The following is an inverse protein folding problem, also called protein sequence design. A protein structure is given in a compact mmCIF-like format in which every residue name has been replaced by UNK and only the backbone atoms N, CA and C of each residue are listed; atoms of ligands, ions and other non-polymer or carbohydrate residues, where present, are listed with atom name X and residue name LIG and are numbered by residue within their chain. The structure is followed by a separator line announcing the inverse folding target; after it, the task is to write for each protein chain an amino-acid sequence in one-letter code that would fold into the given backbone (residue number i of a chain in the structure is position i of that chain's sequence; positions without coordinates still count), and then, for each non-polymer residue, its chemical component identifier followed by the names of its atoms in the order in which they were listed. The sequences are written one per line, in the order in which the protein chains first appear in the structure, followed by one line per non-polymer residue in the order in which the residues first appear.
data_IF_322223350504
#
_entry.id   IF_322223350504
#
_cell.length_a   1.000
_cell.length_b   1.000
_cell.length_c   1.000
_cell.angle_alpha   90.00
_cell.angle_beta   90.00
_cell.angle_gamma   90.00
#
_symmetry.space_group_name_H-M   'P 1'
#
loop_
_entity.id
_entity.type
_entity.pdbx_description
1 polymer ?
#
# COMPACT_ATOMS: atom_id res chain seq x y z
N UNK A 1 -5.46 0.90 -0.08
CA UNK A 1 -6.37 1.64 -1.26
C UNK A 1 -4.94 2.39 -1.54
N UNK A 2 -4.81 2.39 -3.25
CA UNK A 2 -4.15 3.27 -3.97
C UNK A 2 -4.51 4.48 -4.14
N UNK A 3 -4.00 6.21 -4.18
CA UNK A 3 -4.38 7.26 -4.19
C UNK A 3 -5.35 7.30 -5.69
N UNK A 4 -5.32 6.62 -6.55
CA UNK A 4 -6.01 6.51 -7.62
C UNK A 4 -7.46 6.01 -8.02
N UNK A 5 -7.40 5.03 -7.37
CA UNK A 5 -8.31 4.21 -6.60
C UNK A 5 -9.26 4.79 -5.73
N UNK A 6 -8.59 5.99 -4.51
CA UNK A 6 -9.71 6.59 -3.54
C UNK A 6 -10.15 7.89 -4.27
N UNK A 7 -9.46 8.71 -5.38
CA UNK A 7 -9.95 9.35 -6.64
C UNK A 7 -11.52 8.68 -6.90
N UNK A 8 -10.79 7.69 -7.74
CA UNK A 8 -12.03 6.77 -8.72
C UNK A 8 -13.00 7.06 -7.88
N UNK A 9 -13.10 6.20 -6.45
CA UNK A 9 -14.50 6.09 -5.95
C UNK A 9 -15.12 7.39 -5.50
N UNK A 10 -14.06 8.53 -5.06
CA UNK A 10 -14.75 9.55 -4.36
C UNK A 10 -15.56 10.75 -5.66
N UNK A 11 -14.92 9.96 -7.18
CA UNK A 11 -15.58 10.82 -8.85
C UNK A 11 -16.67 9.85 -8.83
N UNK A 12 -16.77 8.41 -7.99
CA UNK A 12 -17.96 7.46 -8.43
C UNK A 12 -19.40 7.86 -7.32
N UNK A 13 -19.24 9.17 -6.69
CA UNK A 13 -20.14 9.37 -5.28
C UNK A 13 -20.26 11.01 -5.58
N UNK A 14 -20.02 11.60 -7.05
CA UNK A 14 -20.62 12.91 -7.32
C UNK A 14 -22.06 13.21 -6.91
N UNK A 15 -22.21 14.58 -5.96
CA UNK A 15 -23.39 14.65 -5.31
C UNK A 15 -23.55 14.28 -4.02
N UNK A 16 -22.72 13.26 -3.67
CA UNK A 16 -22.44 13.03 -2.08
C UNK A 16 -21.68 13.41 -1.48
N UNK A 17 -19.92 12.81 -1.76
CA UNK A 17 -18.79 13.83 -1.59
C UNK A 17 -18.90 15.09 -2.08
N UNK A 18 -18.58 16.43 -1.64
CA UNK A 18 -18.58 17.61 -1.89
C UNK A 18 -17.20 18.37 -1.34
N UNK A 19 -16.82 19.34 -2.19
CA UNK A 19 -15.38 20.11 -1.56
C UNK A 19 -14.20 19.53 -1.31
N UNK A 20 -13.93 18.44 -2.29
CA UNK A 20 -12.85 17.53 -2.21
C UNK A 20 -11.55 18.48 -2.38
N UNK A 21 -10.64 18.50 -1.70
CA UNK A 21 -9.41 19.19 -1.91
C UNK A 21 -7.83 18.15 -2.37
N UNK A 22 -7.38 18.09 -3.08
CA UNK A 22 -6.04 17.22 -2.91
C UNK A 22 -5.19 18.60 -2.72
N UNK A 23 -4.15 17.83 -2.04
CA UNK A 23 -3.09 18.89 -1.69
C UNK A 23 -1.54 17.66 -1.75
N UNK A 24 -0.67 18.36 -2.53
CA UNK A 24 0.49 17.72 -2.80
C UNK A 24 2.14 18.56 -2.64
N UNK A 25 2.42 18.63 -3.15
CA UNK A 25 4.01 19.64 -3.27
C UNK A 25 4.66 19.52 -4.41
N UNK A 26 4.65 20.35 -5.07
CA UNK A 26 5.56 20.46 -6.01
C UNK A 26 6.56 20.37 -5.91
N UNK A 27 7.48 21.05 -4.99
CA UNK A 27 8.71 20.59 -4.90
C UNK A 27 9.07 20.03 -4.10
N UNK A 28 8.78 19.11 -3.76
CA UNK A 28 8.75 17.86 -3.10
C UNK A 28 8.06 16.80 -3.19
N UNK A 29 7.73 16.26 -4.55
CA UNK A 29 6.42 15.22 -4.59
C UNK A 29 6.56 13.81 -3.70
N UNK A 30 8.16 13.29 -3.80
CA UNK A 30 8.00 11.74 -3.20
C UNK A 30 8.31 12.78 -1.96
N UNK A 31 8.91 13.09 -1.28
CA UNK A 31 8.64 13.41 0.33
C UNK A 31 7.91 14.19 1.27
N UNK A 32 6.64 14.43 0.24
CA UNK A 32 5.78 15.13 1.37
C UNK A 32 4.52 14.15 0.56
N UNK A 33 3.90 13.81 1.76
CA UNK A 33 2.28 12.89 1.37
C UNK A 33 1.24 13.50 0.80
N UNK A 34 0.67 12.68 -0.94
CA UNK A 34 -0.12 13.17 -1.12
C UNK A 34 -1.73 13.15 -0.03
N UNK A 35 -1.97 14.64 -0.11
CA UNK A 35 -3.59 14.58 0.97
C UNK A 35 -4.97 14.37 0.49
N UNK A 36 -5.64 13.98 0.32
CA UNK A 36 -6.99 14.04 0.34
C UNK A 36 -8.08 14.66 1.44
N UNK A 37 -7.99 15.81 0.97
CA UNK A 37 -9.06 16.49 2.08
C UNK A 37 -10.62 16.71 2.05
N UNK A 38 -11.06 16.30 2.93
CA UNK A 38 -12.73 15.85 3.41
C UNK A 38 -13.29 17.00 3.84
N UNK A 39 -13.35 18.72 3.45
CA UNK A 39 -13.89 19.71 4.61
C UNK A 39 -15.26 19.60 4.91
N UNK A 40 -16.01 18.39 3.97
CA UNK A 40 -17.87 18.45 4.34
C UNK A 40 -17.98 17.39 5.36
N UNK A 41 -17.01 16.21 5.28
CA UNK A 41 -17.05 15.49 6.17
C UNK A 41 -16.04 15.27 7.12
N UNK A 42 -15.80 16.12 7.61
CA UNK A 42 -14.55 16.11 8.71
C UNK A 42 -12.95 15.11 8.62
N UNK A 43 -13.12 14.57 7.15
CA UNK A 43 -11.93 14.00 7.16
C UNK A 43 -10.53 13.74 6.34
N UNK A 44 -9.44 13.53 6.41
CA UNK A 44 -8.38 13.66 5.63
C UNK A 44 -7.67 12.05 5.26
N UNK A 45 -7.11 12.26 4.33
CA UNK A 45 -6.93 11.13 4.13
C UNK A 45 -5.10 10.97 3.50
N UNK A 46 -4.14 10.39 4.49
CA UNK A 46 -2.74 10.70 3.82
C UNK A 46 -2.56 10.06 3.38
N UNK A 47 -1.54 10.18 2.15
CA UNK A 47 -0.95 8.50 1.04
C UNK A 47 0.48 9.06 0.95
N UNK A 48 1.13 7.60 1.28
CA UNK A 48 2.32 7.50 1.15
C UNK A 48 3.11 8.04 -0.30
N UNK A 49 4.12 9.16 -0.38
CA UNK A 49 4.56 10.01 -1.52
C UNK A 49 4.99 8.84 -2.56
N UNK A 50 6.03 8.10 -2.18
CA UNK A 50 6.53 6.83 -3.22
C UNK A 50 5.12 5.71 -4.03
N UNK A 51 5.14 5.07 -2.67
CA UNK A 51 4.03 4.08 -3.06
C UNK A 51 2.20 4.35 -3.27
N UNK A 52 2.41 5.89 -2.59
CA UNK A 52 0.86 6.42 -2.86
C UNK A 52 -0.37 5.62 -2.31
N UNK A 53 -0.10 4.89 -1.61
CA UNK A 53 -0.93 3.97 -0.56
C UNK A 53 -1.33 4.84 0.62
N UNK A 54 -2.72 4.44 0.76
CA UNK A 54 -3.43 5.26 2.19
C UNK A 54 -2.75 4.80 3.35
N UNK A 55 -1.71 5.97 4.12
CA UNK A 55 -1.10 5.40 5.50
C UNK A 55 -1.83 5.95 6.35
N UNK A 56 -2.65 7.15 6.74
CA UNK A 56 -3.33 7.58 7.62
C UNK A 56 -4.38 8.21 7.35
N UNK A 57 -5.40 8.05 7.95
CA UNK A 57 -6.75 8.75 8.09
C UNK A 57 -6.85 9.25 8.79
N UNK A 58 -7.33 10.83 9.24
CA UNK A 58 -7.14 11.36 10.31
C UNK A 58 -9.32 12.11 10.21
N UNK A 59 -9.40 12.04 11.46
CA UNK A 59 -11.16 13.05 11.28
C UNK A 59 -10.26 13.91 12.42
N UNK A 60 -10.60 15.37 11.57
CA UNK A 60 -10.35 16.40 12.09
C UNK A 60 -11.56 17.53 12.53
N UNK A 61 -12.74 16.49 12.59
CA UNK A 61 -14.33 17.12 13.08
C UNK A 61 -15.20 16.26 13.21
N UNK A 62 -15.11 15.17 14.54
CA UNK A 62 -15.69 14.47 15.10
C UNK A 62 -17.21 14.64 15.21
N UNK A 63 -17.81 16.36 15.06
CA UNK A 63 -19.12 16.26 14.84
C UNK A 63 -19.69 15.61 12.98
N UNK A 64 -18.50 15.43 12.31
CA UNK A 64 -18.85 15.28 10.75
C UNK A 64 -18.97 14.32 10.74
N UNK A 65 -18.81 13.25 11.71
CA UNK A 65 -18.12 11.64 11.21
C UNK A 65 -19.16 11.06 12.45
N UNK A 66 -19.87 9.78 12.32
CA UNK A 66 -20.21 8.81 13.31
C UNK A 66 -19.84 7.66 13.05
N UNK A 67 -18.92 7.10 14.38
CA UNK A 67 -18.46 5.71 14.39
C UNK A 67 -19.14 4.59 14.57
N UNK A 68 -19.32 3.63 13.70
CA UNK A 68 -20.06 2.71 13.85
C UNK A 68 -19.97 1.40 14.69
N UNK A 69 -20.41 1.26 15.59
CA UNK A 69 -19.65 -0.06 16.42
C UNK A 69 -19.13 0.16 17.90
N UNK A 70 -19.08 1.62 18.18
CA UNK A 70 -18.37 1.95 19.39
C UNK A 70 -19.13 3.31 19.75
N UNK A 71 -20.16 3.31 20.64
CA UNK A 71 -21.64 4.22 20.88
C UNK A 71 -20.64 5.04 21.58
N UNK A 72 -19.39 6.18 21.18
CA UNK A 72 -18.61 6.59 22.06
C UNK A 72 -18.97 8.65 21.55
N UNK A 73 -19.54 8.26 20.08
CA UNK A 73 -19.21 9.82 19.14
C UNK A 73 -20.77 9.57 18.28
N UNK A 74 -21.30 10.86 18.66
CA UNK A 74 -22.27 10.73 17.47
C UNK A 74 -22.24 12.82 17.25
N UNK A 75 -22.88 12.89 15.93
CA UNK A 75 -23.07 14.49 16.09
C UNK A 75 -23.46 15.56 16.94
N UNK A 76 -24.49 14.93 17.99
CA UNK A 76 -24.42 15.43 19.32
C UNK A 76 -23.82 14.85 20.52
N UNK A 77 -23.11 14.02 20.44
CA UNK A 77 -22.30 13.61 21.63
C UNK A 77 -21.21 13.23 21.39
N UNK A 78 -20.28 14.04 21.55
CA UNK A 78 -18.57 14.19 21.15
C UNK A 78 -17.54 13.50 22.33
N UNK A 79 -16.72 12.48 21.73
CA UNK A 79 -16.07 12.11 23.05
C UNK A 79 -15.32 12.42 23.81
N UNK A 80 -15.51 12.58 25.40
CA UNK A 80 -14.48 13.06 26.21
C UNK A 80 -13.25 11.72 26.78
N UNK A 81 -12.32 12.56 27.35
CA UNK A 81 -11.54 11.37 27.34
C UNK A 81 -11.59 10.45 28.35
N UNK A 82 -12.37 10.68 29.80
CA UNK A 82 -13.15 9.77 29.82
C UNK A 82 -13.61 8.68 29.32
N UNK A 83 -14.49 8.77 28.11
CA UNK A 83 -15.35 7.89 26.92
C UNK A 83 -14.49 7.13 26.39
N UNK A 84 -13.01 7.62 25.96
CA UNK A 84 -12.20 7.19 25.00
C UNK A 84 -11.88 6.31 26.18
N UNK A 85 -11.27 6.82 27.44
CA UNK A 85 -10.74 5.47 28.30
C UNK A 85 -11.58 4.33 28.90
N UNK A 86 -12.92 4.64 28.61
CA UNK A 86 -13.78 3.49 29.21
C UNK A 86 -14.15 2.96 28.26
N UNK A 87 -13.89 3.45 26.54
CA UNK A 87 -14.74 2.17 25.52
C UNK A 87 -12.98 1.43 24.94
N UNK A 88 -12.17 2.01 24.90
CA UNK A 88 -10.64 1.52 24.88
C UNK A 88 -10.02 1.01 25.59
N UNK A 89 -9.98 1.37 27.18
CA UNK A 89 -9.38 0.76 27.82
C UNK A 89 -8.02 1.45 28.38
N UNK A 90 -7.21 0.88 29.13
CA UNK A 90 -5.95 1.81 29.47
C UNK A 90 -4.89 1.46 28.50
N UNK A 91 -4.48 2.70 28.59
CA UNK A 91 -3.06 2.85 27.34
C UNK A 91 -2.22 3.08 28.01
N UNK A 92 -1.10 3.65 27.03
CA UNK A 92 0.44 4.38 27.84
C UNK A 92 -0.09 5.29 28.34
N UNK A 93 1.16 6.41 29.23
CA UNK A 93 0.21 7.70 30.16
C UNK A 93 -0.07 8.20 28.54
N UNK A 94 -0.24 8.90 28.79
CA UNK A 94 -0.71 10.19 27.27
C UNK A 94 0.28 11.05 27.30
N UNK A 95 0.42 11.82 26.26
CA UNK A 95 1.92 12.65 26.02
C UNK A 95 1.26 14.09 26.18
N UNK A 96 1.58 14.67 26.54
CA UNK A 96 1.34 16.59 26.49
C UNK A 96 2.30 17.11 25.60
N UNK A 97 1.73 17.90 24.33
CA UNK A 97 2.81 18.69 23.54
C UNK A 97 2.49 20.25 24.21
N UNK A 98 3.52 20.60 24.79
CA UNK A 98 2.82 21.82 24.96
C UNK A 98 3.07 23.24 24.08
N UNK A 99 4.03 23.08 23.05
CA UNK A 99 4.04 23.77 21.88
C UNK A 99 2.49 23.92 21.29
N UNK A 100 2.13 22.80 21.20
CA UNK A 100 0.67 22.82 20.10
C UNK A 100 -0.57 22.57 21.17
N UNK A 101 -0.30 22.66 22.43
CA UNK A 101 -1.65 23.14 23.62
C UNK A 101 -2.47 21.66 23.46
N UNK A 102 -1.71 20.25 23.15
CA UNK A 102 -2.20 19.12 22.67
C UNK A 102 -1.95 17.78 23.40
N UNK A 103 -3.15 17.38 24.18
CA UNK A 103 -2.59 16.27 24.71
C UNK A 103 -3.02 15.09 24.14
N UNK A 104 -2.59 14.05 23.72
CA UNK A 104 -2.52 12.48 23.24
C UNK A 104 -2.36 11.40 23.91
N UNK A 105 -3.52 10.74 23.71
CA UNK A 105 -4.07 9.31 24.28
C UNK A 105 -3.49 8.27 22.86
N UNK A 106 -2.30 7.67 23.04
CA UNK A 106 -2.40 6.58 21.90
C UNK A 106 -2.57 5.19 22.06
N UNK A 107 -2.95 4.70 20.64
CA UNK A 107 -3.68 2.52 20.91
C UNK A 107 -2.72 2.22 19.68
N UNK A 108 -2.66 0.94 19.86
CA UNK A 108 -2.11 0.80 18.43
C UNK A 108 -2.82 0.47 17.28
N UNK A 109 -1.91 1.51 16.57
CA UNK A 109 -2.65 2.16 15.21
C UNK A 109 -3.71 2.85 15.32
N UNK A 110 -4.34 3.76 16.73
CA UNK A 110 -4.85 5.15 17.16
C UNK A 110 -4.40 5.86 17.58
N UNK A 111 -4.82 7.28 17.28
CA UNK A 111 -4.46 8.58 18.76
C UNK A 111 -5.46 9.18 18.84
N UNK A 112 -5.92 9.49 19.43
CA UNK A 112 -6.72 10.56 20.13
C UNK A 112 -5.80 11.77 20.65
N UNK A 113 -6.21 13.32 20.17
CA UNK A 113 -6.10 14.56 20.63
C UNK A 113 -6.49 15.33 21.19
N UNK A 114 -6.52 16.00 22.23
CA UNK A 114 -7.85 16.66 23.01
C UNK A 114 -6.56 18.32 23.27
N UNK A 115 -7.66 19.20 22.88
CA UNK A 115 -7.35 20.49 23.34
C UNK A 115 -6.99 20.79 24.24
N UNK A 116 -5.50 20.81 25.33
CA UNK A 116 -5.89 21.46 26.92
C UNK A 116 -4.86 22.75 27.07
N UNK A 117 -5.52 23.44 27.58
CA UNK A 117 -4.81 24.53 28.07
C UNK A 117 -3.23 24.47 29.27
N UNK A 118 -2.22 25.19 29.50
CA UNK A 118 -1.30 25.19 29.99
C UNK A 118 -1.25 24.79 31.41
N UNK A 119 -2.63 25.81 31.76
CA UNK A 119 -2.94 25.86 33.21
C UNK A 119 -3.65 24.65 34.10
N UNK A 120 -3.92 23.31 33.17
CA UNK A 120 -3.87 22.04 33.74
C UNK A 120 -2.70 21.02 34.05
N UNK A 121 -1.63 21.98 33.76
CA UNK A 121 -0.36 20.87 33.72
C UNK A 121 0.31 21.25 35.36
N UNK A 122 -0.06 19.66 36.10
CA UNK A 122 1.12 19.69 37.43
C UNK A 122 -0.09 19.44 38.79
N UNK A 123 -0.64 18.60 38.55
CA UNK A 123 -0.26 18.16 40.02
C UNK A 123 0.95 17.47 40.55
N UNK A 124 1.89 17.70 41.38
CA UNK A 124 3.18 17.50 41.54
C UNK A 124 3.63 16.16 42.27
N UNK A 125 3.08 14.82 41.13
CA UNK A 125 3.75 13.79 41.11
C UNK A 125 4.77 13.21 40.00
N UNK A 126 5.68 12.47 39.92
CA UNK A 126 6.51 12.19 38.82
C UNK A 126 5.55 10.70 38.14
N UNK A 127 4.24 11.26 38.21
CA UNK A 127 3.68 10.13 37.32
C UNK A 127 2.89 10.93 35.92
N UNK A 128 3.81 10.91 35.08
CA UNK A 128 3.10 11.69 33.84
C UNK A 128 1.40 11.33 33.24
N UNK A 129 0.89 10.31 33.87
CA UNK A 129 -0.25 9.52 33.48
C UNK A 129 -1.79 10.11 33.92
N UNK A 130 -2.03 11.04 34.57
CA UNK A 130 -2.93 11.36 35.20
C UNK A 130 -3.36 13.28 35.12
N UNK A 131 -3.47 13.52 34.14
CA UNK A 131 -4.21 15.27 34.06
C UNK A 131 -5.30 15.01 34.33
N UNK A 132 -5.81 15.67 35.75
CA UNK A 132 -7.34 15.42 36.42
C UNK A 132 -7.94 16.65 35.92
N UNK A 133 -8.96 16.56 35.15
CA UNK A 133 -9.73 17.33 34.87
C UNK A 133 -11.28 17.96 35.98
N UNK A 134 -11.40 19.02 36.29
CA UNK A 134 -12.42 19.17 37.03
C UNK A 134 -13.74 18.20 36.71
N UNK A 135 -14.41 17.59 37.42
CA UNK A 135 -15.86 16.92 37.20
C UNK A 135 -16.96 18.21 35.64
N UNK A 136 -17.05 17.68 34.64
CA UNK A 136 -17.70 18.28 33.53
C UNK A 136 -16.67 19.42 32.79
N UNK A 137 -15.48 19.85 32.95
CA UNK A 137 -14.65 20.17 31.98
C UNK A 137 -13.64 19.23 31.72
N UNK A 138 -14.07 18.08 31.68
CA UNK A 138 -13.33 16.88 30.92
C UNK A 138 -13.20 17.51 29.16
N UNK A 139 -11.36 17.57 28.76
CA UNK A 139 -11.47 17.59 27.32
C UNK A 139 -12.06 16.72 26.37
N UNK A 140 -12.32 16.99 25.19
CA UNK A 140 -12.80 16.42 24.33
C UNK A 140 -12.33 16.21 22.98
N UNK A 141 -12.58 15.25 22.72
CA UNK A 141 -11.47 15.07 21.42
C UNK A 141 -11.36 15.81 20.17
N UNK A 142 -10.83 16.53 19.75
CA UNK A 142 -10.54 17.44 18.69
C UNK A 142 -10.05 17.08 17.26
N UNK A 143 -9.31 15.64 17.45
CA UNK A 143 -8.98 14.88 16.37
C UNK A 143 -8.39 13.62 16.92
N UNK A 144 -9.07 12.43 15.86
CA UNK A 144 -8.44 11.28 15.56
C UNK A 144 -7.60 11.38 14.58
N UNK A 145 -6.65 10.44 14.88
CA UNK A 145 -6.18 9.50 13.71
C UNK A 145 -6.03 8.18 13.61
N UNK A 146 -5.89 7.06 12.67
CA UNK A 146 -5.95 5.83 12.37
C UNK A 146 -4.88 5.26 11.36
N UNK A 147 -4.05 4.86 11.76
CA UNK A 147 -2.67 4.47 10.86
C UNK A 147 -2.33 2.90 11.31
N UNK A 148 -0.93 2.96 10.40
CA UNK A 148 -0.15 1.36 10.46
C UNK A 148 1.28 1.85 11.00
N UNK A 149 1.79 1.26 12.19
CA UNK A 149 3.11 1.93 12.84
C UNK A 149 2.94 2.06 14.40
N UNK A 150 3.93 2.32 14.86
CA UNK A 150 4.43 2.88 16.33
C UNK A 150 4.02 4.24 16.42
N UNK A 151 3.67 5.24 15.77
CA UNK A 151 3.33 6.09 16.03
C UNK A 151 2.50 6.66 14.63
N UNK A 152 2.07 8.23 14.58
CA UNK A 152 1.29 9.01 13.19
C UNK A 152 2.73 9.45 12.54
N UNK A 153 3.94 9.93 13.13
CA UNK A 153 5.21 10.31 12.65
C UNK A 153 5.77 9.06 11.64
N UNK A 154 5.65 7.91 12.31
CA UNK A 154 6.25 6.58 11.60
C UNK A 154 5.20 5.96 11.32
N UNK A 155 3.99 6.35 10.89
CA UNK A 155 3.08 6.11 10.14
C UNK A 155 3.25 5.50 8.74
N UNK A 156 3.18 3.67 8.22
CA UNK A 156 3.12 3.95 6.56
C UNK A 156 2.68 3.14 6.30
N UNK A 157 2.35 2.47 5.02
CA UNK A 157 0.96 2.25 4.24
C UNK A 157 1.00 0.49 4.95
N UNK A 158 0.12 -0.12 4.92
CA UNK A 158 -0.12 -1.27 5.59
C UNK A 158 -0.09 -2.24 4.79
N UNK A 159 0.62 -3.52 4.80
CA UNK A 159 0.64 -4.32 3.43
C UNK A 159 -0.31 -4.26 3.01
N UNK A 160 0.07 -5.03 1.84
CA UNK A 160 -1.41 -5.85 0.75
C UNK A 160 -2.19 -6.83 1.48
N UNK A 161 -3.09 -7.33 1.56
CA UNK A 161 -3.46 -8.51 1.97
C UNK A 161 -3.31 -9.14 0.95
N UNK A 162 -2.98 -10.55 1.35
CA UNK A 162 -2.75 -11.74 -0.01
C UNK A 162 -3.60 -12.03 -0.50
N UNK A 163 -5.06 -11.54 0.03
CA UNK A 163 -6.47 -11.84 -0.93
C UNK A 163 -6.69 -10.64 -1.60
N UNK A 164 -5.75 -9.81 -1.85
CA UNK A 164 -5.65 -8.71 -3.12
C UNK A 164 -4.85 -9.17 -3.90
N UNK A 165 -3.88 -10.05 -4.27
CA UNK A 165 -3.10 -10.86 -4.90
C UNK A 165 -3.57 -11.57 -5.79
N UNK A 166 -5.15 -12.64 -5.49
CA UNK A 166 -5.54 -13.21 -6.51
C UNK A 166 -5.34 -14.47 -6.64
N UNK A 167 -4.16 -15.12 -6.00
CA UNK A 167 -3.08 -16.04 -6.39
C UNK A 167 -2.08 -15.60 -7.70
N UNK A 168 -1.82 -14.33 -7.90
CA UNK A 168 -0.86 -13.88 -9.16
C UNK A 168 0.49 -13.66 -8.05
N UNK A 169 1.73 -13.54 -8.80
CA UNK A 169 2.71 -12.82 -7.87
C UNK A 169 2.71 -11.81 -8.38
N UNK A 170 3.41 -10.91 -7.30
CA UNK A 170 3.37 -9.37 -7.21
C UNK A 170 5.24 -9.07 -7.38
N UNK A 171 5.55 -7.83 -7.93
CA UNK A 171 6.58 -7.26 -7.72
C UNK A 171 5.99 -6.63 -6.24
N UNK A 172 7.01 -6.90 -5.10
CA UNK A 172 7.33 -5.85 -3.84
C UNK A 172 7.83 -4.41 -4.28
N UNK A 173 9.15 -4.86 -4.85
CA UNK A 173 10.06 -3.89 -4.69
C UNK A 173 10.92 -4.19 -5.88
N UNK A 174 11.33 -3.36 -6.89
CA UNK A 174 12.51 -3.61 -8.17
C UNK A 174 13.20 -2.47 -7.53
N UNK A 175 14.24 -2.68 -7.19
CA UNK A 175 15.74 -1.85 -6.95
C UNK A 175 16.82 -1.81 -8.55
N UNK A 176 17.31 -0.93 -8.90
CA UNK A 176 17.84 -0.47 -10.21
C UNK A 176 19.28 -0.10 -8.99
N UNK A 177 20.05 -1.66 -9.43
CA UNK A 177 21.86 -1.31 -8.70
C UNK A 177 22.51 -0.54 -9.76
N UNK A 178 23.52 0.18 -9.82
CA UNK A 178 23.86 1.36 -9.62
C UNK A 178 25.41 1.24 -9.97
N UNK A 179 26.07 0.79 -10.72
CA UNK A 179 27.44 1.24 -11.14
C UNK A 179 28.03 2.83 -11.13
N UNK A 180 29.41 3.22 -11.53
CA UNK A 180 29.71 4.38 -11.14
C UNK A 180 29.20 5.21 -12.10
N UNK A 181 29.13 4.58 -13.70
CA UNK A 181 28.04 4.97 -14.64
C UNK A 181 27.64 4.59 -15.37
N UNK A 182 26.87 2.84 -15.11
CA UNK A 182 26.08 2.26 -15.43
C UNK A 182 24.97 1.41 -14.33
N UNK A 183 24.40 0.70 -14.98
CA UNK A 183 22.92 -0.02 -14.38
C UNK A 183 23.76 -1.58 -14.32
N UNK A 184 24.13 -1.70 -13.09
CA UNK A 184 24.63 -3.35 -13.16
C UNK A 184 23.66 -4.07 -13.21
N UNK A 185 22.28 -4.04 -12.80
CA UNK A 185 21.02 -4.53 -12.87
C UNK A 185 19.89 -3.96 -12.15
N UNK A 186 19.03 -5.32 -11.52
CA UNK A 186 17.75 -4.90 -11.35
C UNK A 186 17.69 -5.82 -10.09
N UNK A 187 17.48 -6.15 -8.99
CA UNK A 187 17.09 -6.67 -7.71
C UNK A 187 15.30 -6.50 -7.57
N UNK A 188 15.03 -7.57 -7.82
CA UNK A 188 13.40 -8.10 -7.82
C UNK A 188 13.26 -8.83 -6.49
N UNK A 189 12.67 -7.96 -5.52
CA UNK A 189 11.79 -8.39 -4.06
C UNK A 189 10.44 -8.92 -4.98
N UNK A 190 9.96 -10.59 -4.70
CA UNK A 190 8.93 -10.63 -5.11
C UNK A 190 8.27 -11.68 -4.16
N UNK A 191 6.90 -11.53 -4.07
CA UNK A 191 5.81 -12.88 -2.84
C UNK A 191 5.67 -13.38 -3.61
N UNK A 192 6.18 -14.90 -3.20
CA UNK A 192 5.91 -16.53 -4.46
C UNK A 192 5.01 -17.12 -3.17
N UNK A 193 3.99 -17.39 -3.60
CA UNK A 193 3.25 -18.82 -3.01
C UNK A 193 3.55 -20.10 -3.37
N UNK A 194 3.95 -20.14 -2.14
CA UNK A 194 4.15 -22.21 -1.62
C UNK A 194 3.25 -22.80 -1.13
N UNK A 195 3.13 -24.12 -1.61
CA UNK A 195 2.26 -25.14 -1.60
C UNK A 195 2.44 -25.32 0.29
N UNK A 196 1.78 -25.24 1.01
CA UNK A 196 1.46 -25.73 2.58
C UNK A 196 1.84 -26.47 3.04
N UNK A 197 1.78 -28.03 1.55
CA UNK A 197 2.09 -29.61 2.22
C UNK A 197 3.76 -29.78 1.82
N UNK A 198 3.82 -29.54 0.48
CA UNK A 198 4.62 -29.83 -0.49
C UNK A 198 6.11 -28.72 -0.32
N UNK A 199 5.94 -27.39 0.39
CA UNK A 199 7.02 -26.31 0.68
C UNK A 199 7.01 -25.98 -0.94
N UNK A 200 6.68 -26.68 -1.79
CA UNK A 200 7.17 -25.92 -3.37
C UNK A 200 6.62 -24.90 -4.01
N UNK A 201 7.39 -24.05 -4.45
CA UNK A 201 6.73 -22.65 -5.25
C UNK A 201 6.01 -23.28 -5.95
N UNK A 202 4.35 -22.42 -6.08
CA UNK A 202 3.55 -23.34 -7.27
C UNK A 202 3.73 -22.50 -8.25
N UNK A 203 4.40 -21.08 -8.36
CA UNK A 203 4.14 -20.34 -9.75
C UNK A 203 5.08 -19.71 -9.89
N UNK A 204 5.88 -19.41 -10.58
CA UNK A 204 6.66 -17.90 -10.52
C UNK A 204 6.20 -17.82 -12.56
N UNK A 205 6.05 -16.29 -12.18
CA UNK A 205 5.93 -15.64 -14.03
C UNK A 205 6.64 -14.78 -14.05
N UNK A 206 7.80 -15.21 -14.48
CA UNK A 206 8.57 -13.82 -15.42
C UNK A 206 8.38 -13.18 -16.63
N UNK A 207 7.63 -12.07 -16.76
CA UNK A 207 7.43 -11.24 -17.91
C UNK A 207 8.57 -10.45 -18.17
N UNK A 208 9.14 -11.16 -19.81
CA UNK A 208 9.96 -10.28 -20.75
C UNK A 208 8.92 -9.76 -21.52
N UNK A 209 9.75 -8.02 -22.10
CA UNK A 209 8.95 -7.94 -23.20
C UNK A 209 8.15 -8.35 -24.22
N UNK A 210 6.61 -8.46 -23.59
CA UNK A 210 5.46 -9.64 -24.32
C UNK A 210 5.87 -9.17 -26.07
N UNK A 211 5.76 -10.62 -26.43
CA UNK A 211 5.53 -10.42 -28.06
C UNK A 211 3.93 -10.80 -28.24
N UNK A 212 3.71 -9.87 -29.06
CA UNK A 212 2.26 -9.35 -29.72
C UNK A 212 1.16 -8.64 -28.82
N UNK A 213 1.78 -8.33 -27.81
CA UNK A 213 1.71 -7.24 -26.68
C UNK A 213 1.61 -5.58 -27.29
N UNK A 214 0.81 -4.74 -26.88
CA UNK A 214 0.61 -3.57 -27.30
C UNK A 214 1.59 -2.62 -26.77
N UNK A 215 1.66 -3.10 -25.72
CA UNK A 215 3.48 -1.99 -25.16
C UNK A 215 4.40 -3.05 -25.50
N UNK A 216 4.59 -3.86 -26.96
CA UNK A 216 5.65 -4.65 -27.28
C UNK A 216 6.74 -3.16 -27.62
N UNK A 217 8.16 -3.46 -27.77
CA UNK A 217 8.94 -2.50 -27.74
C UNK A 217 9.04 -0.70 -26.99
N UNK A 218 8.07 -1.03 -26.43
CA UNK A 218 7.60 0.23 -25.73
C UNK A 218 8.26 0.22 -24.30
N UNK A 219 9.12 -1.20 -23.77
CA UNK A 219 10.06 -0.95 -22.25
C UNK A 219 11.48 -1.68 -23.29
N UNK A 220 12.51 -1.54 -22.75
CA UNK A 220 13.92 -2.38 -22.39
C UNK A 220 13.71 -3.34 -21.92
N UNK A 221 14.31 -4.48 -22.76
CA UNK A 221 14.18 -6.19 -21.91
C UNK A 221 14.74 -6.10 -20.56
N UNK A 222 13.91 -6.94 -19.94
CA UNK A 222 14.58 -7.46 -18.58
C UNK A 222 15.54 -8.41 -18.70
N UNK A 223 16.77 -8.04 -18.36
CA UNK A 223 18.51 -8.64 -18.46
C UNK A 223 18.05 -9.70 -17.22
N UNK A 224 17.12 -11.04 -17.96
CA UNK A 224 17.20 -11.88 -16.93
C UNK A 224 18.36 -13.30 -17.36
N UNK A 225 18.68 -13.73 -16.48
CA UNK A 225 19.40 -15.39 -16.33
C UNK A 225 18.96 -16.57 -16.21
N UNK A 226 18.63 -17.72 -16.40
CA UNK A 226 18.19 -18.54 -16.06
C UNK A 226 19.16 -19.87 -16.25
N UNK A 227 19.51 -20.28 -15.10
CA UNK A 227 20.58 -20.99 -15.23
C UNK A 227 19.96 -22.64 -14.89
N UNK A 228 19.80 -23.59 -15.29
CA UNK A 228 18.78 -24.96 -15.70
C UNK A 228 19.42 -26.04 -15.49
N UNK A 229 18.75 -27.33 -15.21
CA UNK A 229 19.51 -28.61 -15.04
C UNK A 229 20.44 -28.65 -16.34
N UNK A 230 21.66 -29.35 -15.67
CA UNK A 230 22.29 -29.84 -16.39
C UNK A 230 23.92 -28.69 -16.94
N UNK A 231 23.51 -27.45 -16.15
CA UNK A 231 23.97 -26.14 -16.40
C UNK A 231 23.82 -25.37 -17.64
N UNK A 232 22.84 -25.84 -18.30
CA UNK A 232 22.18 -24.78 -19.32
C UNK A 232 21.58 -23.20 -19.18
N UNK A 233 22.25 -22.69 -19.48
CA UNK A 233 21.92 -21.18 -19.64
C UNK A 233 21.03 -20.43 -20.31
N UNK A 234 19.88 -20.27 -19.95
CA UNK A 234 19.00 -19.02 -20.28
C UNK A 234 18.88 -17.77 -20.43
N UNK A 235 18.97 -17.12 -21.67
CA UNK A 235 18.48 -15.47 -20.82
C UNK A 235 17.67 -14.80 -21.94
N UNK A 236 17.24 -13.52 -21.76
CA UNK A 236 16.16 -13.10 -22.30
C UNK A 236 16.44 -12.43 -23.81
N UNK A 237 17.65 -12.65 -24.50
CA UNK A 237 18.44 -12.55 -25.47
C UNK A 237 18.55 -14.35 -26.45
N UNK A 238 18.40 -15.34 -26.02
CA UNK A 238 18.29 -16.60 -26.10
C UNK A 238 17.28 -17.27 -27.30
N UNK A 239 17.96 -17.53 -28.14
CA UNK A 239 17.31 -18.14 -29.57
C UNK A 239 16.92 -19.47 -29.31
N UNK A 240 15.30 -19.73 -29.62
CA UNK A 240 14.32 -20.64 -29.03
C UNK A 240 15.85 -22.25 -29.78
N UNK A 241 16.46 -21.83 -30.65
CA UNK A 241 16.70 -22.82 -31.73
C UNK A 241 18.12 -23.03 -31.12
N UNK A 242 18.69 -22.51 -30.26
CA UNK A 242 20.31 -22.69 -29.18
C UNK A 242 19.78 -23.32 -28.26
N UNK A 243 18.23 -22.75 -27.47
CA UNK A 243 17.65 -23.39 -26.25
C UNK A 243 17.49 -25.00 -26.61
N UNK A 244 17.17 -24.99 -27.55
CA UNK A 244 16.82 -26.47 -27.96
C UNK A 244 17.44 -27.21 -28.50
N UNK A 245 19.25 -26.59 -28.49
CA UNK A 245 20.74 -27.56 -28.48
C UNK A 245 20.97 -28.13 -27.46
N UNK A 246 20.31 -27.18 -26.04
CA UNK A 246 20.84 -27.94 -25.06
C UNK A 246 19.63 -28.16 -23.92
N UNK A 247 18.32 -28.32 -24.36
CA UNK A 247 17.36 -28.90 -23.93
C UNK A 247 16.82 -30.20 -24.71
N UNK A 248 15.63 -30.77 -24.24
CA UNK A 248 14.88 -31.54 -25.17
C UNK A 248 13.73 -30.82 -24.43
N UNK A 249 12.88 -29.93 -24.66
CA UNK A 249 11.23 -29.34 -24.61
C UNK A 249 10.25 -30.11 -25.70
N UNK A 250 9.15 -30.12 -24.76
CA UNK A 250 8.02 -30.80 -25.55
C UNK A 250 7.77 -31.13 -27.10
N UNK A 251 7.50 -31.90 -27.91
CA UNK A 251 7.46 -31.83 -29.18
C UNK A 251 6.24 -31.08 -29.83
N UNK A 252 5.24 -31.12 -29.34
CA UNK A 252 4.23 -30.29 -29.73
C UNK A 252 3.87 -29.35 -29.01
N UNK A 253 3.78 -28.05 -29.52
CA UNK A 253 3.62 -26.61 -28.61
C UNK A 253 2.00 -26.69 -28.47
N UNK A 254 1.82 -26.16 -27.41
CA UNK A 254 0.22 -25.38 -27.19
C UNK A 254 0.53 -23.83 -28.00
N UNK A 255 -0.70 -23.87 -28.50
CA UNK A 255 -0.98 -22.12 -29.57
C UNK A 255 -1.64 -21.65 -28.51
N UNK A 256 -0.62 -20.49 -28.56
CA UNK A 256 -1.85 -18.95 -27.16
C UNK A 256 -1.76 -18.50 -28.25
N UNK A 257 -3.50 -17.80 -28.49
CA UNK A 257 -4.03 -17.41 -28.86
C UNK A 257 -4.69 -16.26 -27.87
N UNK A 258 -3.78 -14.86 -28.29
CA UNK A 258 -4.30 -13.73 -27.19
C UNK A 258 -5.47 -12.77 -28.15
N UNK A 259 -6.59 -12.80 -27.26
CA UNK A 259 -7.43 -11.71 -27.68
C UNK A 259 -7.50 -10.60 -26.93
N UNK A 260 -7.76 -9.07 -27.31
CA UNK A 260 -7.97 -8.35 -26.28
C UNK A 260 -9.27 -7.86 -25.96
N UNK A 261 -9.53 -7.40 -24.77
CA UNK A 261 -10.89 -7.17 -24.35
C UNK A 261 -11.53 -5.74 -25.34
N UNK A 262 -10.74 -5.39 -26.09
CA UNK A 262 -10.95 -3.82 -27.09
C UNK A 262 -11.50 -4.47 -28.15
N UNK A 263 -11.52 -5.76 -29.09
CA UNK A 263 -11.79 -5.84 -30.13
C UNK A 263 -10.59 -5.80 -31.49
N UNK A 264 -9.30 -5.44 -31.06
CA UNK A 264 -8.58 -5.48 -32.05
C UNK A 264 -7.76 -7.20 -32.06
N UNK A 265 -7.93 -7.34 -33.62
CA UNK A 265 -7.02 -8.38 -33.91
C UNK A 265 -5.41 -8.13 -33.83
N UNK A 266 -4.95 -9.10 -32.82
CA UNK A 266 -3.67 -9.38 -32.39
C UNK A 266 -2.57 -9.40 -33.38
N UNK A 267 -1.98 -8.25 -34.24
CA UNK A 267 -1.48 -7.65 -35.51
C UNK A 267 -0.02 -8.83 -35.39
N UNK A 268 0.28 -9.54 -34.60
CA UNK A 268 1.32 -10.36 -34.80
C UNK A 268 1.00 -12.04 -34.70
N UNK A 269 -0.33 -12.02 -34.79
CA UNK A 269 -0.47 -13.81 -34.82
C UNK A 269 -0.22 -14.80 -32.99
N UNK A 270 -0.59 -15.74 -33.58
CA UNK A 270 -0.59 -16.90 -32.48
C UNK A 270 0.96 -17.07 -31.51
N UNK A 271 0.98 -17.09 -30.61
CA UNK A 271 2.46 -17.53 -29.75
C UNK A 271 2.23 -19.43 -29.63
N UNK A 272 3.87 -20.18 -29.79
CA UNK A 272 3.68 -21.08 -29.56
C UNK A 272 4.27 -21.21 -27.79
N UNK A 273 3.67 -22.45 -26.98
CA UNK A 273 3.88 -22.70 -25.71
C UNK A 273 4.57 -24.13 -26.09
N UNK A 274 6.10 -24.52 -25.64
CA UNK A 274 6.71 -25.33 -25.27
C UNK A 274 6.95 -25.81 -23.89
N UNK A 275 6.70 -27.07 -23.49
CA UNK A 275 6.87 -27.22 -21.91
C UNK A 275 8.07 -28.12 -22.35
N UNK A 276 8.70 -27.59 -20.80
CA UNK A 276 10.16 -28.41 -20.41
C UNK A 276 10.54 -28.58 -18.80
N UNK A 277 10.38 -29.89 -18.43
CA UNK A 277 10.31 -30.18 -16.71
C UNK A 277 9.12 -28.92 -16.22
N UNK A 278 9.11 -28.30 -15.16
CA UNK A 278 7.98 -27.29 -14.76
C UNK A 278 7.89 -25.54 -14.93
N UNK A 279 8.70 -25.97 -16.82
CA UNK A 279 9.39 -24.35 -17.23
C UNK A 279 8.21 -24.59 -18.57
N UNK A 280 7.57 -23.35 -19.13
CA UNK A 280 6.84 -23.03 -20.14
C UNK A 280 7.47 -22.31 -21.00
N UNK A 281 8.18 -22.08 -22.27
CA UNK A 281 8.63 -21.39 -23.05
C UNK A 281 7.72 -20.87 -23.83
N UNK A 282 7.25 -19.52 -23.74
CA UNK A 282 6.54 -19.13 -25.12
C UNK A 282 7.61 -17.95 -26.13
N UNK A 283 7.24 -18.63 -27.20
CA UNK A 283 8.50 -18.63 -28.35
C UNK A 283 6.83 -17.89 -29.86
N UNK A 284 7.89 -16.65 -29.83
CA UNK A 284 7.05 -15.96 -31.23
C UNK A 284 8.29 -16.08 -32.39
#
# INVERSE_FOLDING_TARGET
MHFSQAVAIIQSQVGIIKGVQVLYSDTKPLEIDLVINLPQDGIRLFFDPVTQRLKIIEIYSMKLVKLNGLSFNSPEVLPSIEQIEHSFGATHPGVYDSEKQLFMLNFRGLSFYFPVESKFQTGSTHNLGSLQFPPGNSPLVSRMAIYCGPSVDQAHAPEMPLACFHGQLYLLKAEVLRGDSYTKGLELNLDVLFDARTHLAKKLVLHTNFPGHYNFNMYARCELELTLAHGASVTAYSRWDEVCKQLTPSERPVVLNRASSTNTTNPFGSTLCYGYQDIVFEVS
#
